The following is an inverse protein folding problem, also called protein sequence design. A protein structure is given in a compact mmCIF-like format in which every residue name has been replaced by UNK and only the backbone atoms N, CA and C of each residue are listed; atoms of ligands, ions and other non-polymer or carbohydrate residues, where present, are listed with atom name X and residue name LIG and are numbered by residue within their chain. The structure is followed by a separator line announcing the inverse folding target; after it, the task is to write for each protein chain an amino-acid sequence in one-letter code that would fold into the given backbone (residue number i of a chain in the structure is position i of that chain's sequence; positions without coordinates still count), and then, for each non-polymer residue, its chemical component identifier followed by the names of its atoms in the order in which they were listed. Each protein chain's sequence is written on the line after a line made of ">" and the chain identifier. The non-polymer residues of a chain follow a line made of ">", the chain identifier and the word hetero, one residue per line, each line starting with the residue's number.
data_IF_439524625410
#
_entry.id   IF_439524625410
#
_cell.length_a   1.000
_cell.length_b   1.000
_cell.length_c   1.000
_cell.angle_alpha   90.00
_cell.angle_beta   90.00
_cell.angle_gamma   90.00
#
_symmetry.space_group_name_H-M   'P 1'
#
loop_
_entity.id
_entity.type
_entity.pdbx_description
1 polymer ?
#
# COMPACT_ATOMS: atom_id res chain seq x y z
N UNK A 1 -15.84 -7.06 40.89
CA UNK A 1 -14.64 -6.83 41.35
C UNK A 1 -13.47 -6.85 39.89
N UNK A 2 -13.21 -5.13 39.98
CA UNK A 2 -12.47 -4.86 38.45
C UNK A 2 -11.17 -5.22 38.31
N UNK A 3 -10.65 -5.32 36.92
CA UNK A 3 -9.89 -6.18 36.65
C UNK A 3 -8.79 -5.12 37.40
N UNK A 4 -8.48 -3.99 37.51
CA UNK A 4 -8.13 -2.74 38.08
C UNK A 4 -7.74 -3.15 39.61
N UNK A 5 -9.02 -3.76 40.57
CA UNK A 5 -8.62 -4.06 41.66
C UNK A 5 -7.37 -5.09 41.87
N UNK A 6 -7.88 -6.50 40.93
CA UNK A 6 -6.32 -7.65 40.99
C UNK A 6 -5.07 -7.42 40.56
N UNK A 7 -5.23 -6.08 39.76
CA UNK A 7 -3.86 -5.33 39.00
C UNK A 7 -3.38 -4.97 40.51
N UNK A 8 -4.29 -3.98 40.93
CA UNK A 8 -3.81 -3.27 42.14
C UNK A 8 -2.92 -4.54 43.14
N UNK A 9 -3.95 -5.66 43.46
CA UNK A 9 -3.29 -6.45 44.48
C UNK A 9 -1.87 -7.17 44.46
N UNK A 10 -2.34 -7.39 42.74
CA UNK A 10 -0.85 -7.88 42.41
C UNK A 10 0.59 -6.87 42.59
N UNK A 11 0.67 -5.69 42.58
CA UNK A 11 1.36 -4.63 42.18
C UNK A 11 1.63 -4.53 44.04
N UNK A 12 0.87 -4.38 44.96
CA UNK A 12 0.99 -4.17 45.86
C UNK A 12 1.52 -5.00 46.39
N UNK A 13 1.28 -6.19 46.25
CA UNK A 13 2.14 -7.85 46.46
C UNK A 13 3.27 -7.89 45.93
N UNK A 14 3.72 -7.62 45.02
CA UNK A 14 5.26 -7.44 44.01
C UNK A 14 5.62 -6.60 45.36
N UNK A 15 5.17 -5.29 45.20
CA UNK A 15 6.18 -4.55 46.06
C UNK A 15 5.89 -4.53 47.52
N UNK A 16 5.42 -5.36 48.14
CA UNK A 16 5.20 -6.20 49.79
C UNK A 16 6.44 -6.95 49.82
N UNK A 17 6.44 -8.02 48.84
CA UNK A 17 7.54 -8.95 48.74
C UNK A 17 9.03 -8.43 48.90
N UNK A 18 9.05 -7.24 47.91
CA UNK A 18 10.32 -6.74 47.85
C UNK A 18 10.89 -5.81 49.19
N UNK A 19 10.12 -5.47 50.31
CA UNK A 19 10.35 -4.63 51.30
C UNK A 19 10.39 -5.31 52.19
N UNK A 20 9.88 -6.73 52.63
CA UNK A 20 9.60 -7.78 53.76
C UNK A 20 10.79 -8.82 53.63
N UNK A 21 11.58 -9.18 52.37
CA UNK A 21 12.91 -9.73 52.35
C UNK A 21 13.58 -9.56 53.05
N UNK A 22 14.00 -8.00 53.49
CA UNK A 22 15.07 -7.02 54.40
C UNK A 22 14.88 -7.31 56.00
N UNK A 23 13.29 -8.05 56.70
CA UNK A 23 12.87 -7.40 57.66
C UNK A 23 13.07 -9.00 58.82
N UNK A 24 13.73 -9.90 58.32
CA UNK A 24 14.10 -10.91 59.48
C UNK A 24 12.99 -12.12 59.27
N UNK A 25 12.69 -12.64 60.74
CA UNK A 25 11.37 -13.91 60.79
C UNK A 25 10.34 -13.46 60.92
N UNK A 26 10.07 -11.95 60.81
CA UNK A 26 8.46 -11.26 60.87
C UNK A 26 8.19 -10.58 59.60
N UNK A 27 8.64 -10.89 58.64
CA UNK A 27 8.97 -10.65 57.11
C UNK A 27 8.49 -11.76 56.19
N UNK A 28 9.06 -13.15 57.09
CA UNK A 28 8.28 -14.00 56.15
C UNK A 28 7.31 -14.51 56.52
N UNK A 29 6.87 -14.45 57.83
CA UNK A 29 5.10 -14.86 58.22
C UNK A 29 4.73 -14.09 57.50
N UNK A 30 4.95 -12.22 57.25
CA UNK A 30 4.10 -11.61 56.72
C UNK A 30 3.88 -11.92 55.07
N UNK A 31 4.91 -12.18 54.85
CA UNK A 31 4.77 -13.42 53.29
C UNK A 31 3.80 -14.03 52.86
N UNK A 32 4.06 -15.32 54.17
CA UNK A 32 3.26 -16.39 54.08
C UNK A 32 2.06 -16.33 54.29
N UNK A 33 1.53 -15.15 55.46
CA UNK A 33 0.05 -14.57 55.27
C UNK A 33 -0.36 -13.87 53.61
N UNK A 34 0.31 -13.14 53.18
CA UNK A 34 0.14 -12.56 52.24
C UNK A 34 -0.41 -13.67 51.10
N UNK A 35 0.77 -14.37 50.66
CA UNK A 35 0.62 -15.91 49.68
C UNK A 35 -0.75 -16.57 49.95
N UNK A 36 -0.91 -16.75 51.36
CA UNK A 36 -2.34 -17.61 51.89
C UNK A 36 -3.52 -16.58 51.57
N UNK A 37 -3.65 -15.41 51.57
CA UNK A 37 -4.56 -14.90 51.05
C UNK A 37 -5.01 -14.81 49.92
N UNK A 38 -3.95 -14.67 48.62
CA UNK A 38 -3.76 -14.91 47.30
C UNK A 38 -4.57 -16.05 47.19
N UNK A 39 -4.84 -17.23 47.68
CA UNK A 39 -5.30 -18.27 47.34
C UNK A 39 -6.70 -18.38 47.30
N UNK A 40 -7.29 -18.14 47.83
CA UNK A 40 -8.93 -17.89 47.75
C UNK A 40 -9.06 -17.28 46.25
N UNK A 41 -8.44 -16.05 46.25
CA UNK A 41 -8.07 -14.81 45.07
C UNK A 41 -7.92 -15.81 43.89
N UNK A 42 -7.01 -16.40 43.52
CA UNK A 42 -6.00 -17.73 42.72
C UNK A 42 -7.43 -18.32 41.85
N UNK A 43 -7.72 -19.53 43.41
CA UNK A 43 -8.82 -19.96 42.88
C UNK A 43 -10.19 -19.65 42.56
N UNK A 44 -10.27 -18.28 43.05
CA UNK A 44 -11.87 -18.04 42.47
C UNK A 44 -11.75 -16.88 40.71
N UNK A 45 -10.39 -16.93 40.79
CA UNK A 45 -10.15 -16.22 39.36
C UNK A 45 -9.48 -16.90 38.07
N UNK A 46 -9.02 -18.19 38.62
CA UNK A 46 -7.80 -19.19 38.21
C UNK A 46 -8.27 -19.19 36.54
N UNK A 47 -9.56 -19.44 35.91
CA UNK A 47 -9.77 -19.60 34.52
C UNK A 47 -9.90 -18.04 34.26
N UNK A 48 -9.58 -17.28 34.45
CA UNK A 48 -9.09 -15.88 34.18
C UNK A 48 -7.83 -15.10 34.09
N UNK A 49 -6.71 -15.74 35.32
CA UNK A 49 -5.73 -16.14 35.07
C UNK A 49 -5.41 -16.84 33.88
N UNK A 50 -5.46 -17.60 33.81
CA UNK A 50 -5.33 -18.94 32.54
C UNK A 50 -6.00 -17.95 31.55
N UNK A 51 -6.63 -17.75 30.90
CA UNK A 51 -6.57 -17.16 30.04
C UNK A 51 -5.56 -15.79 29.37
N UNK A 52 -5.62 -15.05 30.58
CA UNK A 52 -4.56 -14.01 30.23
C UNK A 52 -3.23 -14.74 30.39
N UNK A 53 -2.55 -15.25 30.96
CA UNK A 53 -1.36 -16.20 30.63
C UNK A 53 -1.35 -16.38 29.17
N UNK A 54 -2.52 -17.24 28.95
CA UNK A 54 -2.49 -18.06 27.40
C UNK A 54 -2.59 -17.12 26.43
N UNK A 55 -3.23 -15.53 26.93
CA UNK A 55 -3.62 -14.89 25.35
C UNK A 55 -2.37 -13.40 25.41
N UNK A 56 -0.96 -13.61 26.62
CA UNK A 56 -0.62 -12.37 27.28
C UNK A 56 0.53 -12.43 25.97
N UNK A 57 1.32 -13.80 25.32
CA UNK A 57 2.24 -13.32 24.80
C UNK A 57 2.00 -13.40 22.84
N UNK A 58 0.68 -13.72 22.97
CA UNK A 58 0.00 -12.97 21.48
C UNK A 58 -0.40 -11.08 22.39
N UNK A 59 -0.50 -11.06 23.11
CA UNK A 59 -1.13 -9.38 23.16
C UNK A 59 0.12 -8.26 23.33
N UNK A 60 1.20 -9.07 24.26
CA UNK A 60 2.60 -8.26 24.03
C UNK A 60 3.21 -8.28 22.61
N UNK A 61 3.09 -9.12 21.16
CA UNK A 61 3.37 -9.59 20.36
C UNK A 61 2.45 -7.96 19.19
N UNK A 62 1.09 -8.43 19.73
CA UNK A 62 0.40 -6.99 18.87
C UNK A 62 1.12 -5.95 19.54
N UNK A 63 0.70 -5.44 20.62
CA UNK A 63 1.07 -4.45 21.31
C UNK A 63 3.00 -4.08 20.78
N UNK A 64 3.87 -4.47 20.43
CA UNK A 64 4.62 -4.46 19.98
C UNK A 64 4.70 -3.71 18.31
N UNK A 65 4.09 -5.17 17.70
CA UNK A 65 3.53 -4.79 16.23
C UNK A 65 3.05 -3.02 16.56
N UNK A 66 2.01 -2.78 17.56
CA UNK A 66 0.90 -1.32 17.48
C UNK A 66 2.26 -0.47 17.66
N UNK A 67 2.97 -0.64 18.25
CA UNK A 67 3.49 0.88 19.02
C UNK A 67 4.78 0.76 17.71
N UNK A 68 5.29 0.04 16.94
CA UNK A 68 5.91 0.43 15.52
C UNK A 68 5.37 0.76 14.76
N UNK A 69 4.47 0.64 14.62
CA UNK A 69 3.18 1.39 13.51
C UNK A 69 3.19 2.44 13.78
N UNK A 70 2.68 3.06 15.11
CA UNK A 70 1.79 4.38 15.53
C UNK A 70 3.39 4.64 14.95
N UNK A 71 4.67 4.54 15.99
CA UNK A 71 5.68 5.02 15.41
C UNK A 71 6.07 5.70 14.08
N UNK A 72 5.74 4.77 12.45
CA UNK A 72 6.01 5.05 11.97
C UNK A 72 4.87 6.06 11.29
N UNK A 73 3.90 5.74 11.55
CA UNK A 73 2.65 6.81 11.00
C UNK A 73 2.58 8.11 11.42
N UNK A 74 2.88 8.57 13.15
CA UNK A 74 3.33 10.00 13.43
C UNK A 74 4.63 10.04 12.81
N UNK A 75 5.71 9.42 12.78
CA UNK A 75 7.01 10.02 11.60
C UNK A 75 5.95 10.77 10.21
N UNK A 76 5.54 10.05 9.80
CA UNK A 76 5.17 10.11 8.44
C UNK A 76 4.18 10.99 8.23
N UNK A 77 3.22 11.57 9.61
CA UNK A 77 2.56 12.75 9.26
C UNK A 77 3.67 14.04 10.02
N UNK A 78 4.31 14.02 10.78
CA UNK A 78 5.34 15.08 11.22
C UNK A 78 6.14 15.27 9.71
N UNK A 79 6.79 14.50 8.88
CA UNK A 79 7.83 14.75 7.84
C UNK A 79 7.20 15.29 6.62
N UNK A 80 5.87 15.26 7.20
CA UNK A 80 4.82 15.36 5.56
C UNK A 80 5.10 14.13 4.05
N UNK A 81 5.37 13.09 5.20
CA UNK A 81 5.67 11.93 4.11
C UNK A 81 4.70 11.05 2.84
N UNK A 82 5.05 11.56 1.78
CA UNK A 82 4.76 10.87 1.05
C UNK A 82 5.40 9.33 0.20
N UNK A 83 4.39 8.38 -0.31
CA UNK A 83 4.89 6.59 -0.85
C UNK A 83 5.79 7.23 -1.93
N UNK A 84 6.06 8.39 -2.55
CA UNK A 84 6.98 8.94 -3.31
C UNK A 84 8.15 9.43 -2.97
N UNK A 85 8.47 10.29 -1.35
CA UNK A 85 9.33 10.49 -1.07
C UNK A 85 10.03 9.08 -0.42
N UNK A 86 9.49 8.48 -0.07
CA UNK A 86 10.28 6.75 0.82
C UNK A 86 10.74 6.13 -0.16
N UNK A 87 10.01 6.15 -1.24
CA UNK A 87 10.05 5.09 -2.56
C UNK A 87 11.77 5.87 -3.43
N UNK A 88 11.94 7.11 -3.86
CA UNK A 88 13.14 7.92 -3.76
C UNK A 88 14.20 7.44 -2.93
N UNK A 89 13.60 7.45 -1.29
CA UNK A 89 14.87 7.69 -0.48
C UNK A 89 15.37 5.96 -1.06
N UNK A 90 14.35 5.21 -0.95
CA UNK A 90 14.65 3.32 -1.58
C UNK A 90 15.18 3.10 -2.97
N UNK A 91 15.18 3.90 -3.99
CA UNK A 91 15.83 3.85 -4.92
C UNK A 91 17.07 4.18 -5.23
N UNK A 92 17.72 5.23 -4.20
CA UNK A 92 18.51 5.80 -3.91
C UNK A 92 19.66 4.87 -3.05
N UNK A 93 19.07 4.61 -2.14
CA UNK A 93 19.79 3.17 -1.31
C UNK A 93 20.47 2.12 -1.13
N UNK A 94 19.50 1.79 -2.23
CA UNK A 94 19.23 0.28 -2.97
C UNK A 94 18.38 0.27 -4.41
N UNK A 95 19.46 0.78 -5.61
CA UNK A 95 18.99 0.62 -6.69
C UNK A 95 18.90 -0.44 -7.03
N UNK A 96 20.10 -1.85 -7.01
CA UNK A 96 19.81 -2.99 -7.51
C UNK A 96 18.78 -3.68 -7.13
N UNK A 97 18.01 -3.53 -5.96
CA UNK A 97 17.09 -4.86 -5.51
C UNK A 97 16.11 -4.72 -5.59
N UNK A 98 15.56 -5.96 -6.59
CA UNK A 98 14.26 -5.93 -6.79
C UNK A 98 13.19 -5.77 -6.66
N UNK A 99 12.42 -5.04 -6.96
CA UNK A 99 11.23 -3.94 -6.53
C UNK A 99 9.70 -5.14 -6.73
N UNK A 100 9.82 -5.60 -8.14
CA UNK A 100 8.76 -6.47 -8.84
C UNK A 100 9.55 -7.23 -9.79
N UNK A 101 8.98 -8.48 -9.68
CA UNK A 101 8.92 -9.60 -10.85
C UNK A 101 7.93 -9.72 -11.50
N UNK A 102 7.88 -9.78 -12.98
CA UNK A 102 7.30 -9.87 -13.83
C UNK A 102 7.71 -10.48 -15.52
N UNK A 103 6.55 -11.68 -15.29
CA UNK A 103 6.60 -12.33 -16.71
C UNK A 103 8.46 -13.19 -16.14
N UNK A 104 8.68 -13.49 -15.45
CA UNK A 104 10.40 -13.53 -15.65
C UNK A 104 11.35 -12.59 -15.69
N UNK A 105 11.29 -11.02 -16.10
CA UNK A 105 11.96 -10.39 -15.72
C UNK A 105 11.66 -9.59 -14.26
N UNK A 106 13.52 -9.47 -13.32
CA UNK A 106 13.25 -8.60 -12.56
C UNK A 106 13.40 -6.77 -12.66
N UNK A 107 12.71 -6.29 -12.32
CA UNK A 107 12.34 -4.25 -12.16
C UNK A 107 12.64 -4.50 -10.94
N UNK A 108 14.13 -3.62 -10.99
CA UNK A 108 14.62 -3.00 -9.62
C UNK A 108 14.04 -1.78 -8.95
N UNK A 109 15.08 -1.24 -8.07
CA UNK A 109 14.39 0.11 -7.22
C UNK A 109 14.62 1.09 -8.46
N UNK A 110 16.47 1.41 -9.33
CA UNK A 110 16.08 1.92 -10.11
C UNK A 110 15.87 2.23 -11.44
N UNK A 111 14.97 0.75 -11.98
CA UNK A 111 14.18 0.54 -13.31
C UNK A 111 12.89 1.50 -12.80
N UNK A 112 11.99 1.49 -11.79
CA UNK A 112 10.78 1.62 -11.47
C UNK A 112 11.48 3.44 -11.13
N UNK A 113 12.05 3.80 -10.82
CA UNK A 113 12.41 5.55 -10.55
C UNK A 113 13.27 6.14 -11.59
N UNK A 114 13.85 5.39 -12.74
CA UNK A 114 14.10 5.96 -13.80
C UNK A 114 12.75 6.10 -14.66
N UNK A 115 11.71 4.82 -14.59
CA UNK A 115 10.88 4.88 -15.77
C UNK A 115 9.75 5.85 -14.89
N UNK A 116 8.85 6.03 -13.40
CA UNK A 116 8.24 6.86 -12.98
C UNK A 116 9.01 8.38 -12.89
N UNK A 117 9.86 8.69 -13.03
CA UNK A 117 10.66 10.25 -13.68
C UNK A 117 10.80 10.55 -15.18
N UNK A 118 10.64 9.56 -15.81
CA UNK A 118 9.94 9.65 -17.41
C UNK A 118 8.90 10.10 -17.24
N UNK A 119 7.70 9.52 -17.08
CA UNK A 119 6.31 9.57 -16.79
C UNK A 119 5.96 10.75 -16.19
N UNK A 120 6.41 11.49 -14.68
CA UNK A 120 6.73 12.88 -14.63
C UNK A 120 7.42 14.18 -15.31
N UNK A 121 8.20 13.75 -15.84
CA UNK A 121 8.77 14.68 -16.55
C UNK A 121 7.90 14.99 -18.19
N UNK A 122 7.25 14.02 -18.40
CA UNK A 122 6.38 13.98 -19.52
C UNK A 122 5.16 15.10 -19.33
N UNK A 123 4.50 14.47 -18.08
CA UNK A 123 3.33 15.51 -17.71
C UNK A 123 3.54 16.55 -17.24
N UNK A 124 5.09 16.47 -16.25
CA UNK A 124 5.34 17.74 -16.09
C UNK A 124 5.42 19.02 -17.72
N UNK A 125 5.70 18.40 -18.65
CA UNK A 125 6.37 19.28 -19.52
C UNK A 125 5.06 19.77 -20.01
N UNK A 126 3.83 18.83 -20.68
CA UNK A 126 2.41 18.62 -20.98
C UNK A 126 1.72 19.62 -20.08
N UNK A 127 2.01 20.44 -18.53
CA UNK A 127 1.63 21.47 -17.79
C UNK A 127 0.60 20.86 -17.39
N UNK A 128 0.54 19.33 -16.69
CA UNK A 128 -0.12 18.79 -15.44
C UNK A 128 0.54 18.83 -14.22
N UNK A 129 0.07 19.31 -13.12
CA UNK A 129 0.17 19.93 -11.98
C UNK A 129 -0.64 19.43 -10.66
N UNK A 130 -0.14 19.61 -9.61
CA UNK A 130 -0.88 19.09 -8.26
C UNK A 130 -2.16 19.35 -8.40
N UNK A 131 -3.13 18.28 -7.83
CA UNK A 131 -4.38 18.19 -7.89
C UNK A 131 -5.26 17.99 -9.21
N UNK A 132 -4.28 18.17 -10.63
CA UNK A 132 -5.15 17.02 -11.64
C UNK A 132 -4.99 16.11 -11.42
N UNK A 133 -6.19 15.34 -12.27
CA UNK A 133 -6.62 13.95 -12.58
C UNK A 133 -6.11 13.73 -13.51
N UNK A 134 -5.34 12.28 -13.99
CA UNK A 134 -4.79 11.64 -15.25
C UNK A 134 -5.49 10.01 -14.70
N UNK A 135 -6.10 9.17 -15.59
CA UNK A 135 -7.12 7.71 -15.78
C UNK A 135 -6.04 6.89 -16.06
N UNK A 136 -5.67 6.08 -15.22
CA UNK A 136 -4.52 5.06 -15.96
C UNK A 136 -5.50 2.94 -16.39
N UNK A 137 -5.91 3.29 -17.43
CA UNK A 137 -6.41 1.68 -17.96
C UNK A 137 -5.18 0.85 -18.60
N UNK A 138 -4.82 -0.08 -17.36
CA UNK A 138 -3.69 -0.85 -18.52
C UNK A 138 -3.82 -2.03 -16.94
N UNK A 139 -3.43 -3.02 -17.91
CA UNK A 139 -3.09 -4.28 -17.16
C UNK A 139 -2.02 -4.30 -16.33
N UNK A 140 -2.37 -5.49 -15.25
CA UNK A 140 -0.85 -5.30 -14.31
C UNK A 140 0.38 -5.57 -14.84
N UNK A 141 0.80 -4.61 -14.81
CA UNK A 141 2.34 -4.48 -15.06
C UNK A 141 3.58 -3.56 -13.94
N UNK A 142 4.66 -3.53 -13.73
CA UNK A 142 5.17 -2.69 -13.33
C UNK A 142 4.92 -1.31 -13.42
N UNK A 143 5.25 -1.13 -14.85
CA UNK A 143 4.95 0.14 -15.87
C UNK A 143 3.54 0.96 -15.09
N UNK A 144 2.39 0.26 -14.75
CA UNK A 144 1.30 0.49 -14.04
C UNK A 144 1.46 1.60 -12.39
N UNK A 145 2.78 0.44 -12.05
CA UNK A 145 2.93 1.57 -10.90
C UNK A 145 3.89 2.64 -10.85
N UNK A 146 4.92 1.77 -11.82
CA UNK A 146 6.06 3.54 -11.93
C UNK A 146 5.22 4.21 -12.61
N UNK A 147 3.86 4.24 -13.27
CA UNK A 147 3.47 5.36 -13.79
C UNK A 147 2.49 6.19 -12.95
N UNK A 148 1.78 5.30 -12.10
CA UNK A 148 1.06 6.82 -10.92
C UNK A 148 2.23 7.20 -10.45
N UNK A 149 3.26 6.32 -9.86
CA UNK A 149 4.34 6.92 -8.53
C UNK A 149 4.68 7.94 -9.41
N UNK A 150 4.57 8.06 -10.93
CA UNK A 150 5.10 9.17 -11.91
C UNK A 150 4.42 10.48 -11.50
N UNK A 151 2.99 10.03 -11.83
CA UNK A 151 2.24 11.35 -11.89
C UNK A 151 2.40 11.78 -9.97
N UNK A 152 2.11 10.85 -9.31
CA UNK A 152 2.41 11.63 -7.99
C UNK A 152 3.70 12.07 -7.66
N UNK A 153 4.63 12.29 -8.05
CA UNK A 153 5.98 13.17 -7.96
C UNK A 153 5.62 14.31 -8.33
N UNK A 154 4.46 14.66 -9.01
CA UNK A 154 3.98 16.43 -9.42
C UNK A 154 2.45 16.14 -8.44
N UNK A 155 2.65 15.59 -8.29
CA UNK A 155 1.07 16.02 -7.74
C UNK A 155 -0.23 15.70 -8.11
N UNK A 156 0.17 14.82 -9.45
CA UNK A 156 -1.10 14.34 -10.20
C UNK A 156 -1.58 13.03 -9.38
N UNK A 157 -3.21 13.27 -9.33
CA UNK A 157 -3.78 11.94 -9.04
C UNK A 157 -3.77 10.95 -10.23
N UNK A 158 -3.70 10.01 -9.83
CA UNK A 158 -4.10 8.89 -10.64
C UNK A 158 -5.43 8.06 -10.35
N UNK A 159 -6.94 8.27 -11.80
CA UNK A 159 -7.56 7.50 -11.48
C UNK A 159 -7.24 5.66 -11.93
N UNK A 160 -7.38 4.88 -11.37
CA UNK A 160 -7.67 3.91 -11.55
C UNK A 160 -8.50 2.82 -12.05
N UNK A 161 -9.13 2.83 -13.62
CA UNK A 161 -9.86 2.59 -14.04
C UNK A 161 -9.64 0.79 -14.26
N UNK A 162 -11.15 0.19 -13.83
CA UNK A 162 -11.03 -1.45 -13.84
C UNK A 162 -11.01 -1.40 -15.58
N UNK A 163 -10.15 -2.37 -15.64
CA UNK A 163 -10.63 -2.60 -17.28
C UNK A 163 -10.83 -3.60 -18.26
N UNK A 164 -12.25 -3.94 -17.35
CA UNK A 164 -13.41 -4.35 -17.65
C UNK A 164 -14.81 -3.74 -17.98
N UNK A 165 -14.55 -2.07 -17.64
CA UNK A 165 -15.29 -1.18 -18.21
C UNK A 165 -14.94 -1.12 -19.59
N UNK A 166 -16.62 -0.60 -19.57
CA UNK A 166 -16.50 -0.27 -21.62
C UNK A 166 -18.12 1.04 -21.39
N UNK A 167 -18.13 1.18 -22.43
CA UNK A 167 -19.04 2.11 -22.94
C UNK A 167 -19.38 3.42 -21.82
N UNK A 168 -20.72 3.61 -21.25
CA UNK A 168 -21.33 4.26 -20.45
C UNK A 168 -20.48 4.42 -19.18
N UNK A 169 -20.17 2.66 -18.90
CA UNK A 169 -19.32 3.12 -17.50
C UNK A 169 -18.04 3.50 -17.68
N UNK A 170 -17.65 3.37 -18.43
CA UNK A 170 -15.95 3.86 -18.49
C UNK A 170 -16.11 5.35 -18.96
N UNK A 171 -17.17 5.61 -19.74
CA UNK A 171 -17.25 7.50 -19.73
C UNK A 171 -17.68 8.43 -18.48
N UNK A 172 -18.93 7.40 -17.40
CA UNK A 172 -19.01 7.52 -16.71
C UNK A 172 -17.75 8.12 -15.31
N UNK A 173 -17.33 7.07 -15.44
CA UNK A 173 -15.44 7.16 -14.60
C UNK A 173 -14.45 7.94 -14.56
N UNK A 174 -14.26 8.32 -15.97
CA UNK A 174 -13.82 9.68 -16.56
C UNK A 174 -14.49 11.21 -16.06
N UNK A 175 -15.62 11.07 -16.60
CA UNK A 175 -16.17 12.36 -16.23
C UNK A 175 -16.60 13.19 -14.83
N UNK A 176 -16.84 11.93 -13.75
CA UNK A 176 -17.54 11.82 -12.78
C UNK A 176 -16.04 12.53 -11.73
N UNK A 177 -14.63 11.93 -12.25
CA UNK A 177 -13.68 12.12 -11.54
C UNK A 177 -12.88 13.76 -12.58
N UNK A 178 -13.26 14.24 -12.74
CA UNK A 178 -12.83 15.75 -13.57
C UNK A 178 -11.85 15.33 -14.37
N UNK A 179 -11.72 14.25 -14.74
CA UNK A 179 -10.34 13.43 -15.91
C UNK A 179 -10.17 14.73 -16.84
N UNK A 180 -8.53 14.67 -16.78
CA UNK A 180 -7.82 15.90 -18.16
C UNK A 180 -6.97 14.68 -19.12
N UNK A 181 -6.84 13.70 -18.92
CA UNK A 181 -6.09 12.82 -19.46
C UNK A 181 -6.37 11.57 -19.47
N UNK A 182 -6.66 10.53 -20.17
CA UNK A 182 -6.36 8.81 -20.07
C UNK A 182 -4.67 8.31 -20.72
N UNK A 183 -4.29 7.59 -19.63
CA UNK A 183 -3.22 7.00 -20.11
C UNK A 183 -4.11 5.76 -20.44
N UNK A 184 -3.64 4.40 -21.37
CA UNK A 184 -4.06 3.68 -21.74
C UNK A 184 -3.44 2.66 -22.57
N UNK A 185 -3.07 1.57 -23.02
CA UNK A 185 -2.59 0.59 -23.25
C UNK A 185 -2.96 -0.25 -24.92
N UNK A 186 -2.49 -0.53 -25.61
CA UNK A 186 -3.03 -0.85 -26.83
C UNK A 186 -4.38 -1.58 -26.84
N UNK A 187 -4.31 -2.70 -26.21
CA UNK A 187 -5.36 -3.60 -25.93
C UNK A 187 -6.42 -3.53 -25.46
N UNK A 188 -6.40 -1.64 -25.00
CA UNK A 188 -7.78 -0.74 -24.60
C UNK A 188 -8.44 -0.02 -25.54
N UNK A 189 -7.37 0.00 -27.15
CA UNK A 189 -7.72 1.49 -27.60
C UNK A 189 -9.33 1.23 -28.18
N UNK A 190 -10.01 -0.19 -28.76
CA UNK A 190 -11.21 0.00 -28.51
C UNK A 190 -12.19 0.30 -27.63
N UNK A 191 -11.85 0.27 -26.84
CA UNK A 191 -12.81 0.34 -25.19
C UNK A 191 -12.94 2.17 -25.49
N UNK A 192 -11.38 2.67 -25.45
CA UNK A 192 -11.71 4.30 -25.82
C UNK A 192 -11.95 4.79 -26.84
N UNK A 193 -12.34 4.40 -27.98
CA UNK A 193 -12.55 4.76 -29.16
C UNK A 193 -14.27 4.49 -29.52
N UNK A 194 -14.41 3.56 -28.60
CA UNK A 194 -15.79 3.26 -28.71
C UNK A 194 -17.14 4.73 -27.50
N UNK A 195 -16.24 5.04 -26.76
CA UNK A 195 -16.78 6.54 -25.51
C UNK A 195 -15.84 7.76 -26.27
N UNK A 196 -15.38 7.94 -27.63
CA UNK A 196 -14.86 9.05 -28.07
C UNK A 196 -15.29 10.37 -28.21
N UNK A 197 -16.84 10.45 -28.22
CA UNK A 197 -17.73 11.48 -28.80
C UNK A 197 -18.43 11.45 -27.20
N UNK A 198 -18.12 10.99 -25.88
CA UNK A 198 -18.39 11.42 -24.90
C UNK A 198 -16.78 11.76 -24.06
N UNK A 199 -16.50 11.92 -24.06
CA UNK A 199 -14.76 11.92 -24.04
C UNK A 199 -14.22 13.34 -24.24
N UNK A 200 -14.99 14.53 -24.92
CA UNK A 200 -14.22 15.81 -25.72
C UNK A 200 -13.69 15.89 -24.85
N UNK A 201 -12.29 16.70 -25.12
CA UNK A 201 -11.66 17.58 -24.36
C UNK A 201 -10.81 16.37 -22.94
N UNK A 202 -10.61 15.25 -23.20
CA UNK A 202 -9.49 14.52 -22.48
C UNK A 202 -8.54 13.92 -23.39
N UNK A 203 -7.25 14.41 -23.20
CA UNK A 203 -6.06 14.22 -24.11
C UNK A 203 -5.75 12.73 -23.84
N UNK A 204 -5.62 12.22 -24.96
CA UNK A 204 -5.21 10.53 -24.70
C UNK A 204 -4.04 10.46 -24.94
N UNK A 205 -2.88 9.51 -24.24
CA UNK A 205 -1.75 9.17 -24.32
C UNK A 205 -1.94 7.89 -24.44
N UNK A 206 -1.87 7.53 -25.61
CA UNK A 206 -1.55 5.60 -25.93
C UNK A 206 -0.68 5.23 -25.54
N UNK A 207 -0.28 3.88 -25.23
CA UNK A 207 0.87 2.96 -25.01
C UNK A 207 1.05 2.00 -25.81
N UNK A 208 2.14 1.36 -26.91
CA UNK A 208 2.08 0.39 -27.64
C UNK A 208 1.57 0.42 -28.74
N UNK A 209 1.73 -0.24 -29.69
CA UNK A 209 0.87 -0.18 -30.70
C UNK A 209 1.30 0.80 -31.55
N UNK A 210 1.04 0.43 -33.21
CA UNK A 210 1.02 2.02 -33.98
C UNK A 210 -0.27 2.94 -33.53
N UNK A 211 0.27 4.10 -34.13
CA UNK A 211 -0.40 5.29 -33.79
C UNK A 211 -0.85 6.07 -35.44
N UNK A 212 -0.37 5.45 -36.35
CA UNK A 212 -0.36 5.98 -37.83
C UNK A 212 -1.63 5.48 -38.22
N UNK A 213 -2.42 6.50 -38.40
CA UNK A 213 -3.68 7.05 -38.85
C UNK A 213 -4.97 7.01 -38.15
N UNK A 214 -4.70 7.76 -36.88
CA UNK A 214 -5.50 7.97 -35.81
C UNK A 214 -5.53 9.54 -36.17
N UNK A 215 -6.77 9.83 -36.54
CA UNK A 215 -6.77 11.61 -36.51
C UNK A 215 -7.42 11.76 -35.12
N UNK A 216 -6.37 12.86 -34.65
CA UNK A 216 -7.08 13.40 -33.41
C UNK A 216 -6.31 13.94 -32.12
N UNK A 217 -6.84 13.86 -30.86
CA UNK A 217 -5.46 14.32 -29.76
C UNK A 217 -4.70 13.13 -28.90
N UNK A 218 -4.66 11.99 -29.82
CA UNK A 218 -4.06 11.16 -29.50
C UNK A 218 -2.58 11.26 -29.10
N UNK A 219 -1.83 11.13 -28.11
CA UNK A 219 -0.34 11.26 -28.35
C UNK A 219 0.88 10.04 -27.62
N UNK A 220 1.24 9.56 -29.11
CA UNK A 220 2.24 8.11 -28.01
C UNK A 220 2.92 8.60 -27.37
N UNK A 221 2.65 7.52 -26.29
CA UNK A 221 3.51 7.79 -24.93
C UNK A 221 4.63 6.93 -25.03
N UNK A 222 5.06 6.42 -25.45
CA UNK A 222 6.20 5.75 -25.81
C UNK A 222 7.22 6.40 -26.26
N UNK A 223 7.23 7.28 -27.39
CA UNK A 223 8.25 7.83 -28.03
C UNK A 223 7.85 9.31 -26.95
N UNK A 224 7.10 9.69 -26.27
CA UNK A 224 7.30 10.84 -25.05
C UNK A 224 8.21 9.97 -24.13
N UNK A 225 8.12 9.29 -24.14
CA UNK A 225 8.79 8.35 -22.74
C UNK A 225 10.41 8.46 -22.87
N UNK A 226 10.28 8.05 -24.27
CA UNK A 226 12.07 7.62 -24.78
C UNK A 226 12.55 9.25 -24.86
N UNK A 227 12.55 10.11 -25.06
CA UNK A 227 13.05 11.58 -25.05
C UNK A 227 13.14 11.87 -23.61
N UNK A 228 12.14 11.53 -22.66
CA UNK A 228 11.98 11.81 -21.64
C UNK A 228 13.01 11.99 -20.64
N UNK A 229 13.89 12.83 -19.97
CA UNK A 229 14.71 12.98 -18.41
C UNK A 229 14.26 11.73 -17.68
N UNK A 230 15.60 11.06 -17.06
CA UNK A 230 15.40 9.65 -16.15
C UNK A 230 15.35 10.49 -14.57
N UNK A 231 16.23 11.70 -14.76
CA UNK A 231 16.07 12.63 -13.43
C UNK A 231 14.40 12.84 -12.53
N UNK A 232 14.82 12.86 -11.44
CA UNK A 232 13.63 13.62 -10.57
C UNK A 232 12.94 14.47 -11.26
N UNK A 233 11.68 14.72 -11.35
CA UNK A 233 11.14 15.95 -11.70
C UNK A 233 11.41 17.22 -10.66
N UNK A 234 11.72 18.01 -11.11
CA UNK A 234 11.78 19.53 -10.62
C UNK A 234 10.50 20.34 -10.00
N UNK A 235 9.62 20.58 -9.09
CA UNK A 235 8.38 20.95 -8.76
C UNK A 235 8.39 21.85 -7.46
N UNK A 236 7.37 23.07 -8.08
CA UNK A 236 7.75 24.21 -7.34
C UNK A 236 7.01 23.85 -5.84
N UNK A 237 5.84 23.06 -5.81
CA UNK A 237 4.77 22.43 -5.20
C UNK A 237 4.95 20.86 -4.72
N UNK A 238 5.51 20.67 -4.04
CA UNK A 238 5.94 18.92 -3.62
C UNK A 238 4.83 18.31 -3.05
N UNK A 239 3.98 17.28 -3.51
CA UNK A 239 3.15 16.69 -2.87
C UNK A 239 3.24 16.05 -1.14
N UNK A 240 2.46 15.88 -0.61
CA UNK A 240 2.44 16.14 0.96
C UNK A 240 1.66 14.91 1.43
N UNK A 241 1.79 14.68 2.26
CA UNK A 241 0.77 13.47 3.21
C UNK A 241 -0.62 13.21 3.46
N UNK A 242 -1.28 14.34 3.14
CA UNK A 242 -2.34 14.98 3.07
C UNK A 242 -3.30 14.60 1.51
N UNK A 243 -2.17 14.80 0.58
CA UNK A 243 -2.63 15.00 -0.71
C UNK A 243 -3.10 13.92 -1.34
N UNK A 244 -4.06 14.07 -2.64
CA UNK A 244 -4.81 12.42 -3.02
C UNK A 244 -3.57 12.51 -4.03
N UNK A 245 -3.33 11.05 -3.89
CA UNK A 245 -3.02 10.16 -4.22
C UNK A 245 -3.77 9.36 -5.71
N UNK A 246 -4.56 8.73 -5.08
CA UNK A 246 -5.32 7.99 -6.22
C UNK A 246 -6.82 7.94 -6.04
N UNK A 247 -7.68 7.35 -7.22
CA UNK A 247 -8.59 7.54 -7.42
C UNK A 247 -9.24 5.98 -7.69
N UNK A 248 -9.93 5.21 -6.91
CA UNK A 248 -9.95 4.16 -7.27
C UNK A 248 -11.73 4.04 -6.86
N UNK A 249 -12.43 3.42 -7.97
CA UNK A 249 -13.77 3.38 -8.48
C UNK A 249 -14.62 2.03 -7.29
N UNK A 250 -15.72 2.24 -6.83
CA UNK A 250 -16.51 1.03 -6.10
C UNK A 250 -17.60 0.66 -6.65
N UNK A 251 -18.00 -0.67 -6.93
CA UNK A 251 -19.12 -0.86 -7.21
C UNK A 251 -20.09 0.17 -6.48
N UNK A 252 -20.60 0.76 -7.30
CA UNK A 252 -21.78 1.99 -6.45
C UNK A 252 -23.48 1.33 -6.54
N UNK A 253 -23.73 1.27 -5.28
CA UNK A 253 -25.37 1.03 -4.82
C UNK A 253 -26.45 0.98 -6.18
N UNK A 254 -25.90 2.36 -6.61
CA UNK A 254 -27.11 2.74 -8.48
C UNK A 254 -26.50 2.33 -9.10
N UNK A 255 -26.22 1.46 -9.37
CA UNK A 255 -25.55 0.30 -10.76
C UNK A 255 -24.45 1.24 -11.32
N UNK A 256 -23.83 2.78 -11.48
CA UNK A 256 -22.84 3.37 -11.35
C UNK A 256 -21.53 3.86 -10.68
N UNK A 257 -20.06 3.19 -11.08
CA UNK A 257 -18.92 3.60 -10.42
C UNK A 257 -19.31 4.42 -9.47
N UNK A 258 -18.51 4.58 -8.22
CA UNK A 258 -18.65 5.42 -7.93
C UNK A 258 -16.93 5.83 -7.30
N UNK A 259 -16.52 7.18 -7.14
CA UNK A 259 -14.60 7.74 -6.84
C UNK A 259 -14.99 7.42 -5.01
N UNK A 260 -13.73 6.88 -4.89
CA UNK A 260 -13.48 6.41 -3.43
C UNK A 260 -12.06 7.15 -3.60
N UNK A 261 -11.62 8.26 -2.49
CA UNK A 261 -10.43 9.38 -2.59
C UNK A 261 -9.25 8.72 -2.06
N UNK A 262 -8.29 8.26 -2.57
CA UNK A 262 -7.26 7.95 -1.56
C UNK A 262 -5.79 8.70 -1.18
N UNK A 263 -5.84 9.55 -0.60
CA UNK A 263 -4.67 10.25 -0.08
C UNK A 263 -3.75 9.60 0.48
N UNK A 264 -2.13 10.09 0.00
CA UNK A 264 -1.14 9.72 0.42
C UNK A 264 -1.29 9.05 1.97
N UNK A 265 -1.79 9.38 2.97
CA UNK A 265 -1.99 9.33 4.38
C UNK A 265 -2.55 7.71 4.42
N UNK A 266 -3.85 7.45 3.33
CA UNK A 266 -4.42 6.09 3.55
C UNK A 266 -3.50 5.36 2.95
N UNK A 267 -2.73 5.52 1.85
CA UNK A 267 -2.02 4.39 1.56
C UNK A 267 -1.04 4.14 2.20
N UNK A 268 -0.24 5.28 2.95
CA UNK A 268 0.87 4.88 4.09
C UNK A 268 0.66 4.19 5.03
N UNK A 269 -1.18 4.79 5.62
CA UNK A 269 -1.83 3.83 6.53
C UNK A 269 -1.55 2.07 6.16
N UNK A 270 -2.40 2.12 4.96
CA UNK A 270 -2.53 0.58 4.85
C UNK A 270 -1.19 -0.63 4.77
N UNK A 271 -0.36 0.23 3.51
CA UNK A 271 0.77 -0.75 3.72
C UNK A 271 1.56 -0.47 5.61
N UNK A 272 1.50 0.06 6.39
CA UNK A 272 1.75 0.56 7.72
C UNK A 272 1.69 -0.93 8.33
N UNK A 273 0.49 -0.40 8.27
CA UNK A 273 -0.66 -2.16 9.27
C UNK A 273 -0.36 -3.45 8.70
N UNK A 274 -0.39 -3.68 6.92
CA UNK A 274 -0.69 -4.78 6.84
C UNK A 274 1.37 -5.04 6.96
N UNK A 275 2.39 -4.34 7.14
CA UNK A 275 3.59 -4.90 7.37
C UNK A 275 3.78 -4.77 8.57
N UNK A 276 3.14 -3.86 9.83
CA UNK A 276 3.47 -4.58 10.88
C UNK A 276 2.62 -5.50 11.67
N UNK A 277 1.35 -5.75 11.26
CA UNK A 277 -0.04 -6.93 11.77
C UNK A 277 0.11 -8.26 11.17
N UNK A 278 0.85 -8.02 9.78
CA UNK A 278 1.12 -9.52 9.88
C UNK A 278 2.51 -10.27 10.10
N UNK A 279 3.74 -8.73 10.34
CA UNK A 279 4.62 -9.13 10.40
C UNK A 279 5.89 -9.13 9.94
N UNK A 280 5.16 -8.44 8.79
CA UNK A 280 6.25 -9.11 7.26
C UNK A 280 7.92 -9.22 7.65
N UNK A 281 9.09 -9.61 6.79
CA UNK A 281 10.26 -9.23 6.81
C UNK A 281 10.88 -9.00 5.51
N UNK A 282 11.27 -7.43 5.77
CA UNK A 282 11.53 -7.13 4.50
C UNK A 282 12.86 -8.14 4.35
N UNK A 283 14.32 -8.68 4.59
CA UNK A 283 14.63 -9.91 4.37
C UNK A 283 14.63 -10.83 3.72
N UNK A 284 13.19 -11.77 4.17
CA UNK A 284 12.82 -12.89 3.94
C UNK A 284 11.43 -13.16 2.61
N UNK A 285 10.68 -12.06 3.66
CA UNK A 285 9.54 -12.03 2.34
C UNK A 285 8.88 -12.22 1.08
N UNK A 286 8.73 -12.69 0.02
CA UNK A 286 8.61 -12.41 -1.25
C UNK A 286 6.87 -12.63 -1.17
N UNK A 287 6.56 -11.31 -1.82
CA UNK A 287 4.88 -11.29 -2.04
C UNK A 287 4.31 -11.81 -3.60
N UNK A 288 3.58 -12.47 -3.55
CA UNK A 288 2.74 -12.92 -4.86
C UNK A 288 1.62 -12.00 -5.34
N UNK A 289 1.44 -11.31 -6.51
CA UNK A 289 -0.04 -10.82 -6.44
C UNK A 289 -0.22 -10.48 -8.03
N UNK A 290 -1.57 -11.93 -7.72
CA UNK A 290 -2.49 -12.13 -9.12
C UNK A 290 -3.09 -10.85 -9.00
N UNK A 291 -3.69 -9.83 -8.02
CA UNK A 291 -4.82 -9.47 -8.50
C UNK A 291 -4.48 -8.25 -9.25
N UNK A 292 -5.97 -7.77 -9.72
CA UNK A 292 -5.90 -6.33 -10.92
C UNK A 292 -5.33 -5.00 -10.06
N UNK A 293 -4.38 -4.81 -10.80
CA UNK A 293 -3.26 -3.26 -9.79
C UNK A 293 -4.77 -2.04 -9.64
N UNK A 294 -5.56 -2.30 -10.05
CA UNK A 294 -6.77 -1.18 -10.26
C UNK A 294 -7.19 -1.01 -8.78
N UNK A 295 -7.55 -2.35 -8.10
CA UNK A 295 -8.19 -2.63 -6.77
C UNK A 295 -7.26 -2.22 -5.85
N UNK A 296 -7.88 -2.06 -4.60
CA UNK A 296 -7.12 -1.74 -3.21
C UNK A 296 -6.21 -2.99 -2.86
N UNK A 297 -6.83 -4.26 -2.91
CA UNK A 297 -5.98 -5.10 -2.34
C UNK A 297 -4.55 -5.26 -3.42
N UNK A 298 -4.94 -5.13 -4.41
CA UNK A 298 -3.59 -5.27 -5.75
C UNK A 298 -3.20 -4.63 -5.95
N UNK A 299 -3.42 -2.95 -5.91
CA UNK A 299 -2.68 -1.68 -5.88
C UNK A 299 -2.26 -1.27 -5.25
N UNK A 300 -2.33 -1.11 -3.75
CA UNK A 300 -1.96 -1.06 -2.56
C UNK A 300 -0.99 -1.95 -1.77
N UNK A 301 -2.08 -3.22 -1.42
CA UNK A 301 -1.75 -3.86 -0.36
C UNK A 301 -0.18 -4.95 -0.98
N UNK A 302 -1.03 -5.12 -2.48
CA UNK A 302 0.27 -5.89 -3.35
C UNK A 302 1.58 -5.52 -3.86
N UNK A 303 1.35 -3.52 -3.78
CA UNK A 303 2.73 -3.61 -4.10
C UNK A 303 3.38 -1.99 -3.06
N UNK A 304 2.64 -1.71 -2.46
CA UNK A 304 3.02 -0.80 -1.52
C UNK A 304 4.35 -1.38 -0.03
N UNK A 305 4.43 -2.48 0.00
CA UNK A 305 5.27 -3.35 0.74
C UNK A 305 7.11 -3.31 -0.13
N UNK A 306 6.59 -3.22 -1.33
CA UNK A 306 7.77 -3.64 -2.44
C UNK A 306 8.45 -2.09 -2.07
N UNK A 307 7.21 -0.77 -2.16
CA UNK A 307 7.67 0.41 -2.42
C UNK A 307 8.33 0.92 -1.03
N UNK A 308 7.74 0.61 -0.71
CA UNK A 308 7.58 1.48 0.90
C UNK A 308 8.54 0.39 2.15
N UNK A 309 8.69 -0.62 1.83
CA UNK A 309 9.04 -1.74 2.87
C UNK A 309 10.39 -2.47 2.19
N UNK A 310 10.62 -2.65 0.75
CA UNK A 310 11.24 -3.42 -0.15
C UNK A 310 11.30 -4.89 -0.30
N UNK A 311 9.44 -5.55 0.05
CA UNK A 311 9.82 -6.83 0.02
C UNK A 311 9.46 -6.93 -1.36
N UNK A 312 9.70 -7.59 -2.23
CA UNK A 312 9.69 -7.75 -3.77
C UNK A 312 8.21 -8.16 -3.99
N UNK A 313 7.83 -7.83 -4.69
CA UNK A 313 6.34 -8.24 -5.19
C UNK A 313 6.15 -8.72 -6.62
N UNK A 314 5.87 -10.32 -6.80
CA UNK A 314 5.67 -10.96 -7.89
C UNK A 314 4.65 -10.60 -8.66
N UNK A 315 4.05 -9.88 -9.62
CA UNK A 315 3.14 -9.67 -10.36
C UNK A 315 3.17 -10.74 -11.33
N UNK A 316 1.23 -10.82 -11.93
CA UNK A 316 1.16 -11.44 -13.04
C UNK A 316 -0.20 -10.46 -13.51
N UNK A 317 -0.06 -11.09 -14.95
CA UNK A 317 -0.72 -9.84 -15.92
C UNK A 317 -2.38 -10.02 -16.01
N UNK A 318 -3.05 -11.06 -15.44
CA UNK A 318 -4.04 -11.71 -15.15
C UNK A 318 -4.15 -12.96 -14.25
N UNK A 319 -5.16 -13.53 -13.25
CA UNK A 319 -5.02 -14.53 -12.11
C UNK A 319 -5.15 -15.41 -13.25
N UNK A 320 -4.36 -16.57 -12.56
CA UNK A 320 -4.70 -18.25 -13.41
C UNK A 320 -4.63 -19.08 -12.08
N UNK A 321 -5.34 -19.64 -11.74
CA UNK A 321 -5.35 -20.80 -10.69
C UNK A 321 -4.41 -21.90 -11.40
N UNK A 322 -4.75 -22.38 -12.55
CA UNK A 322 -3.06 -23.74 -13.33
C UNK A 322 -2.30 -22.89 -12.39
N UNK A 323 -1.40 -21.45 -12.75
CA UNK A 323 -0.22 -21.15 -12.57
C UNK A 323 -0.26 -20.86 -11.21
N UNK A 324 -0.98 -20.23 -10.45
CA UNK A 324 -1.07 -19.93 -9.08
C UNK A 324 0.31 -20.38 -7.94
N UNK A 325 0.09 -21.55 -7.47
CA UNK A 325 0.49 -22.17 -7.73
C UNK A 325 1.96 -22.55 -7.71
N UNK A 326 2.30 -22.99 -8.73
CA UNK A 326 3.54 -22.83 -10.12
C UNK A 326 4.76 -21.49 -10.07
N UNK A 327 3.92 -20.59 -9.65
CA UNK A 327 4.66 -19.15 -9.70
C UNK A 327 5.09 -18.90 -8.34
N UNK A 328 4.05 -19.25 -7.61
CA UNK A 328 4.35 -19.16 -6.02
C UNK A 328 5.77 -20.00 -5.50
N UNK A 329 5.70 -21.28 -6.04
CA UNK A 329 6.80 -22.22 -6.19
C UNK A 329 8.22 -21.64 -6.70
N UNK A 330 8.16 -21.29 -8.00
CA UNK A 330 9.62 -20.72 -8.95
C UNK A 330 9.81 -19.66 -8.48
N UNK A 331 8.80 -18.44 -7.85
CA UNK A 331 9.85 -17.34 -7.26
C UNK A 331 9.69 -17.46 -5.80
N UNK A 332 9.52 -18.41 -4.96
CA UNK A 332 9.61 -18.78 -3.99
C UNK A 332 8.92 -17.53 -2.99
N UNK A 333 7.79 -17.58 -3.36
CA UNK A 333 6.59 -16.52 -2.51
C UNK A 333 6.56 -16.99 -0.95
N UNK A 334 6.72 -15.85 0.05
CA UNK A 334 5.94 -16.44 1.34
C UNK A 334 4.80 -15.89 1.72
N UNK A 335 3.95 -14.91 0.97
CA UNK A 335 2.96 -14.70 1.12
C UNK A 335 2.06 -14.71 -0.19
N UNK A 336 1.16 -14.63 -0.59
CA UNK A 336 0.10 -14.46 -1.39
C UNK A 336 -1.00 -13.38 -1.42
N UNK A 337 -1.72 -12.58 -2.21
CA UNK A 337 -3.11 -11.96 -2.11
C UNK A 337 -4.14 -12.69 -2.59
N UNK A 338 -5.34 -13.36 -1.84
CA UNK A 338 -6.33 -14.29 -2.66
C UNK A 338 -7.47 -13.13 -2.75
N UNK A 339 -7.86 -13.43 -3.85
CA UNK A 339 -9.44 -13.00 -4.04
C UNK A 339 -10.56 -13.57 -3.68
N UNK A 340 -11.06 -13.37 -3.00
CA UNK A 340 -12.52 -13.74 -1.97
C UNK A 340 -13.31 -14.37 -3.07
#
# INVERSE_FOLDING_TARGET
>A
MDIKLLLVFAIVGLMATGVTARIGFLGRIAQILLAAALIPLICKFHRKIYVILKTLPRDIKFLYRYVNADRDLRSFVRNNTTVMKIFRERARLYPDKPCFIFEGCTWTNEDIDKYSNRIANVFKEAGYGKGDAVALLMLNRPEYIATWLGLGKIGVITALINTNLRQQCLSHCLTVAKIKSVIYTEEFSSAIEDISDSIQGITRYKQGGNIEGYNGDIRDLDKLMADASTKQPDVDNEPGYKDDLLYIYTSGTTGLPKVAIVPNSRFLLVITATYHMLGLKKNSDILYNPIPLYHMSGGLVGTGCALTKGIPSVLRSKFSVTAYWTDCIKYKCTLSIEQD
#
